data_IF_314740743489
#
_entry.id   IF_314740743489
#
_cell.length_a   1.000
_cell.length_b   1.000
_cell.length_c   1.000
_cell.angle_alpha   90.00
_cell.angle_beta   90.00
_cell.angle_gamma   90.00
#
_symmetry.space_group_name_H-M   'P 1'
#
loop_
_entity.id
_entity.type
_entity.pdbx_description
1 polymer ?
#
# COMPACT_ATOMS: atom_id res chain seq x y z
N UNK A 1 -9.31 -11.98 -5.69
CA UNK A 1 -9.76 -10.10 -6.13
C UNK A 1 -8.55 -9.85 -7.14
N UNK A 2 -8.69 -9.27 -8.01
CA UNK A 2 -7.86 -8.72 -9.22
C UNK A 2 -7.98 -7.25 -9.10
N UNK A 3 -7.11 -6.26 -8.74
CA UNK A 3 -7.36 -4.89 -8.46
C UNK A 3 -6.07 -4.45 -9.96
N UNK A 4 -6.40 -4.44 -11.28
CA UNK A 4 -5.70 -3.38 -11.95
C UNK A 4 -5.20 -1.76 -11.76
N UNK A 5 -4.46 -1.78 -11.98
CA UNK A 5 -4.08 -0.28 -11.58
C UNK A 5 -2.84 0.20 -12.55
N UNK A 6 -2.98 1.49 -12.96
CA UNK A 6 -1.91 2.60 -13.60
C UNK A 6 -1.52 3.24 -12.58
N UNK A 7 0.03 3.26 -12.85
CA UNK A 7 0.50 3.62 -11.35
C UNK A 7 1.87 5.26 -12.49
N UNK A 8 1.80 6.19 -12.32
CA UNK A 8 3.06 7.35 -12.70
C UNK A 8 4.54 6.62 -12.08
N UNK A 9 5.18 6.77 -12.99
CA UNK A 9 6.74 6.45 -12.67
C UNK A 9 7.35 7.86 -11.65
N UNK A 10 7.94 7.61 -10.46
CA UNK A 10 8.75 9.15 -10.37
C UNK A 10 9.65 9.61 -11.29
N UNK A 11 9.69 11.05 -10.81
CA UNK A 11 10.88 11.75 -11.55
C UNK A 11 11.78 12.50 -11.05
N UNK A 12 13.17 12.60 -10.98
CA UNK A 12 13.96 13.48 -9.58
C UNK A 12 13.57 14.85 -10.30
N UNK A 13 14.58 16.07 -9.63
CA UNK A 13 14.20 17.32 -9.73
C UNK A 13 14.61 17.95 -11.33
N UNK A 14 15.46 16.64 -12.06
CA UNK A 14 15.65 16.87 -13.51
C UNK A 14 14.80 16.32 -14.24
N UNK A 15 13.54 15.96 -13.90
CA UNK A 15 12.77 15.30 -14.81
C UNK A 15 13.04 14.12 -15.44
N UNK A 16 14.27 13.49 -14.98
CA UNK A 16 14.47 12.23 -14.96
C UNK A 16 13.51 11.03 -14.39
N UNK A 17 13.30 9.94 -15.23
CA UNK A 17 12.92 8.78 -14.65
C UNK A 17 13.71 8.21 -13.25
N UNK A 18 13.21 8.22 -12.07
CA UNK A 18 13.83 7.76 -10.81
C UNK A 18 13.93 6.51 -11.02
N UNK A 19 15.22 5.73 -11.10
CA UNK A 19 15.96 4.38 -10.71
C UNK A 19 16.43 4.12 -9.94
N UNK A 20 16.14 2.81 -9.36
CA UNK A 20 17.03 2.15 -7.94
C UNK A 20 18.30 2.56 -8.23
N UNK A 21 19.33 2.62 -7.13
CA UNK A 21 21.01 2.47 -7.38
C UNK A 21 21.12 1.04 -7.34
N UNK A 22 20.26 -0.01 -6.91
CA UNK A 22 20.70 -1.75 -6.59
C UNK A 22 20.73 -2.43 -8.13
N UNK A 23 19.68 -2.07 -8.86
CA UNK A 23 19.32 -2.86 -10.06
C UNK A 23 19.24 -2.08 -11.33
N UNK A 24 19.47 -2.23 -12.45
CA UNK A 24 19.49 -1.82 -13.50
C UNK A 24 17.79 -2.49 -14.15
N UNK A 25 17.31 -1.25 -14.95
CA UNK A 25 15.89 -2.12 -15.90
C UNK A 25 15.06 -1.42 -14.76
N UNK A 26 14.80 -1.10 -13.39
CA UNK A 26 14.01 -0.71 -12.91
C UNK A 26 13.41 0.57 -12.39
N UNK A 27 12.20 0.96 -11.96
CA UNK A 27 11.71 1.95 -11.94
C UNK A 27 11.13 2.27 -10.41
N UNK A 28 11.27 3.59 -9.59
CA UNK A 28 10.62 3.94 -8.86
C UNK A 28 9.54 4.72 -8.60
N UNK A 29 8.03 4.08 -7.99
CA UNK A 29 7.01 4.94 -8.15
C UNK A 29 7.39 6.62 -7.56
N UNK A 30 6.06 7.10 -7.62
CA UNK A 30 6.14 8.30 -6.35
C UNK A 30 5.65 7.78 -5.15
N UNK A 31 5.00 6.65 -5.16
CA UNK A 31 4.74 6.07 -3.75
C UNK A 31 5.43 5.07 -3.65
N UNK A 32 5.15 4.85 -2.56
CA UNK A 32 6.06 3.23 -1.71
C UNK A 32 4.44 2.16 -2.04
N UNK A 33 3.38 2.71 -1.75
CA UNK A 33 2.28 2.10 -1.43
C UNK A 33 1.75 1.63 -2.28
N UNK A 34 1.23 0.61 -2.86
CA UNK A 34 -0.07 0.91 -4.27
C UNK A 34 -1.23 -0.15 -3.72
N UNK A 35 -1.49 -0.46 -2.60
CA UNK A 35 -2.67 -0.21 -2.26
C UNK A 35 -3.60 0.83 -2.00
N UNK A 36 -4.61 1.35 -2.53
CA UNK A 36 -5.18 2.31 -1.60
C UNK A 36 -6.71 2.06 -0.77
N UNK A 37 -7.05 2.53 0.23
CA UNK A 37 -7.89 2.46 1.44
C UNK A 37 -9.25 2.22 0.63
N UNK A 38 -9.76 2.73 -0.51
CA UNK A 38 -10.93 2.24 -0.84
C UNK A 38 -10.94 0.82 -1.73
N UNK A 39 -9.74 0.06 -1.92
CA UNK A 39 -9.52 -0.93 -2.32
C UNK A 39 -10.02 -2.38 -1.44
N UNK A 40 -9.79 -1.92 -0.40
CA UNK A 40 -10.27 -3.05 0.74
C UNK A 40 -12.40 -3.24 0.99
N UNK A 41 -12.54 -1.53 0.41
CA UNK A 41 -14.48 -1.64 0.53
C UNK A 41 -14.30 -2.96 -0.46
N UNK A 42 -13.36 -3.56 -1.91
CA UNK A 42 -14.40 -4.36 -3.04
C UNK A 42 -14.97 -5.47 -2.16
N UNK A 43 -15.85 -6.21 -2.94
CA UNK A 43 -16.67 -7.09 -2.43
C UNK A 43 -17.07 -7.00 -0.85
N UNK A 44 -17.31 -6.05 -0.17
CA UNK A 44 -18.22 -5.22 0.93
C UNK A 44 -19.44 -5.27 1.15
N UNK A 45 -20.66 -5.75 1.47
CA UNK A 45 -22.08 -5.35 1.45
C UNK A 45 -21.44 -4.01 1.78
N UNK A 46 -23.57 -3.34 2.09
CA UNK A 46 -23.51 -2.20 2.33
C UNK A 46 -23.47 -2.30 3.62
N UNK A 47 -23.94 -3.16 4.64
CA UNK A 47 -23.89 -3.21 6.33
C UNK A 47 -22.39 -3.50 6.73
N UNK A 48 -21.52 -3.97 5.91
CA UNK A 48 -20.40 -3.76 6.18
C UNK A 48 -19.45 -2.40 5.88
N UNK A 49 -19.85 -1.97 4.58
CA UNK A 49 -19.05 -0.60 4.08
C UNK A 49 -19.81 0.40 5.45
N UNK A 50 -20.68 0.21 5.89
CA UNK A 50 -21.15 1.11 7.01
C UNK A 50 -20.51 0.79 8.38
N UNK A 51 -20.51 0.01 8.35
CA UNK A 51 -19.21 -0.72 9.72
C UNK A 51 -18.31 -0.05 9.77
N UNK A 52 -17.50 -0.18 8.64
CA UNK A 52 -16.68 0.87 8.24
C UNK A 52 -16.68 2.28 8.29
N UNK A 53 -17.68 2.86 8.05
CA UNK A 53 -17.76 4.08 8.10
C UNK A 53 -17.97 4.58 9.55
N UNK A 54 -18.51 3.64 10.44
CA UNK A 54 -19.17 3.94 11.68
C UNK A 54 -17.55 3.98 12.42
N UNK A 55 -16.93 3.01 12.41
CA UNK A 55 -15.61 2.67 12.65
C UNK A 55 -14.63 3.86 12.32
N UNK A 56 -14.59 4.55 11.38
CA UNK A 56 -13.58 6.11 10.96
C UNK A 56 -14.77 7.01 11.75
N UNK A 57 -15.99 7.29 12.15
CA UNK A 57 -16.66 7.94 12.61
C UNK A 57 -15.93 8.22 13.99
N UNK A 58 -15.90 7.01 14.82
CA UNK A 58 -15.56 6.88 16.08
C UNK A 58 -14.16 7.06 15.91
N UNK A 59 -13.26 6.94 15.12
CA UNK A 59 -12.24 7.00 15.51
C UNK A 59 -11.76 8.62 14.82
N UNK A 60 -12.50 9.38 14.54
CA UNK A 60 -12.98 10.66 14.78
C UNK A 60 -12.26 11.21 12.97
N UNK A 61 -12.43 10.39 12.05
CA UNK A 61 -11.86 10.50 10.59
C UNK A 61 -13.10 10.64 9.59
N UNK A 62 -13.01 11.33 8.48
CA UNK A 62 -14.21 11.46 7.65
C UNK A 62 -14.23 10.38 6.42
N UNK A 63 -12.81 9.78 6.81
CA UNK A 63 -12.82 8.28 5.45
C UNK A 63 -12.23 7.33 6.23
N UNK A 64 -13.16 5.83 6.25
CA UNK A 64 -12.52 4.95 6.63
C UNK A 64 -10.80 4.82 5.81
N UNK A 65 -9.43 3.62 6.65
CA UNK A 65 -8.82 3.13 6.11
C UNK A 65 -9.01 1.78 5.99
N UNK A 66 -7.75 1.65 5.45
CA UNK A 66 -8.05 -0.23 4.89
C UNK A 66 -8.09 -1.38 6.10
N UNK A 67 -7.93 -0.85 7.63
CA UNK A 67 -8.28 -1.41 8.52
C UNK A 67 -9.70 -1.25 9.08
N UNK A 68 -10.33 -0.17 8.55
CA UNK A 68 -11.90 -0.28 9.09
C UNK A 68 -13.04 -1.32 8.28
N UNK A 69 -12.32 -1.10 6.91
CA UNK A 69 -12.89 -2.24 6.00
C UNK A 69 -12.33 -3.89 6.24
N UNK A 70 -11.10 -4.12 6.20
CA UNK A 70 -10.67 -5.34 7.05
C UNK A 70 -11.24 -5.87 8.22
N UNK A 71 -11.74 -5.23 9.53
CA UNK A 71 -12.13 -5.45 10.25
C UNK A 71 -13.80 -5.21 9.89
N UNK A 72 -14.28 -4.83 9.52
CA UNK A 72 -15.49 -5.27 8.98
C UNK A 72 -16.00 -6.66 8.68
N UNK A 73 -14.95 -6.65 7.08
CA UNK A 73 -14.70 -7.96 6.75
C UNK A 73 -14.75 -9.24 7.53
N UNK A 74 -14.18 -9.04 9.03
CA UNK A 74 -13.96 -9.90 9.59
C UNK A 74 -13.07 -11.08 9.78
N UNK A 75 -12.64 -11.07 8.30
CA UNK A 75 -11.93 -12.34 7.43
C UNK A 75 -9.96 -11.71 6.93
N UNK A 76 -9.44 -12.07 6.91
CA UNK A 76 -8.30 -11.62 6.45
C UNK A 76 -8.40 -11.83 4.49
N UNK A 77 -8.00 -10.28 3.75
CA UNK A 77 -7.89 -10.21 3.06
C UNK A 77 -6.49 -10.66 2.17
N UNK A 78 -6.87 -11.04 0.92
CA UNK A 78 -5.76 -11.34 0.06
C UNK A 78 -6.00 -10.89 -1.13
N UNK A 79 -5.25 -9.60 -1.71
CA UNK A 79 -5.57 -8.84 -2.88
C UNK A 79 -4.55 -8.70 -4.29
N UNK A 80 -4.83 -9.33 -4.77
CA UNK A 80 -3.87 -9.87 -5.83
C UNK A 80 -3.62 -8.40 -7.16
N UNK A 81 -2.17 -7.48 -7.39
CA UNK A 81 -2.43 -6.18 -8.45
C UNK A 81 -1.70 -6.89 -9.56
N UNK A 82 -2.55 -6.38 -10.50
CA UNK A 82 -1.82 -5.76 -11.61
C UNK A 82 -1.37 -4.33 -12.00
N UNK A 83 -0.18 -4.21 -11.86
CA UNK A 83 0.39 -2.88 -12.17
C UNK A 83 1.24 -2.65 -13.42
N UNK A 84 0.00 -1.29 -13.90
CA UNK A 84 1.10 -1.04 -15.15
C UNK A 84 1.68 0.53 -14.90
N UNK A 85 3.00 0.67 -15.32
CA UNK A 85 3.50 1.65 -14.71
C UNK A 85 4.22 2.58 -16.31
N UNK A 86 3.57 3.42 -15.98
CA UNK A 86 3.35 4.69 -17.01
C UNK A 86 4.48 5.87 -16.88
N UNK A 87 5.14 6.22 -17.89
CA UNK A 87 5.70 7.76 -17.66
C UNK A 87 4.57 9.01 -18.44
N UNK A 88 4.12 9.72 -17.64
CA UNK A 88 3.19 10.26 -17.84
C UNK A 88 3.66 12.03 -18.57
N UNK A 89 4.89 11.79 -18.05
CA UNK A 89 5.87 13.27 -19.02
C UNK A 89 5.91 13.12 -20.24
N UNK A 90 6.00 11.30 -20.65
CA UNK A 90 6.47 11.47 -22.07
C UNK A 90 4.84 10.78 -22.41
N UNK A 91 3.73 11.35 -22.74
CA UNK A 91 2.82 10.97 -23.73
C UNK A 91 2.05 9.77 -23.16
N UNK A 92 2.11 9.65 -21.02
CA UNK A 92 1.61 8.28 -21.08
C UNK A 92 2.67 6.87 -21.42
N UNK A 93 3.80 6.96 -21.96
CA UNK A 93 4.51 5.72 -22.31
C UNK A 93 4.56 4.35 -21.50
N UNK A 94 4.34 3.27 -21.93
CA UNK A 94 3.81 2.28 -20.56
C UNK A 94 5.56 2.08 -20.79
N UNK A 95 5.96 1.74 -19.40
CA UNK A 95 7.73 1.67 -18.93
C UNK A 95 7.82 -0.02 -18.65
N UNK A 96 6.77 -0.54 -17.52
CA UNK A 96 6.35 -1.95 -17.35
C UNK A 96 4.56 -2.08 -17.51
N UNK A 97 4.56 -3.10 -17.87
CA UNK A 97 3.32 -3.86 -17.98
C UNK A 97 3.03 -5.03 -17.13
N UNK A 98 1.57 -5.17 -16.66
CA UNK A 98 1.64 -6.19 -15.69
C UNK A 98 2.34 -6.32 -14.34
N UNK A 99 3.07 -5.80 -13.97
CA UNK A 99 3.42 -6.42 -12.81
C UNK A 99 2.75 -6.83 -11.72
N UNK A 100 3.14 -7.91 -11.06
CA UNK A 100 2.01 -8.43 -10.43
C UNK A 100 3.08 -7.35 -9.08
N UNK A 101 1.83 -7.79 -8.06
CA UNK A 101 1.88 -7.35 -6.76
C UNK A 101 0.76 -7.86 -5.59
N UNK A 102 0.97 -7.96 -4.42
CA UNK A 102 0.38 -8.94 -3.53
C UNK A 102 0.07 -7.63 -2.21
N UNK A 103 -1.24 -7.82 -2.07
CA UNK A 103 -1.31 -6.82 -0.58
C UNK A 103 -2.38 -8.01 0.50
N UNK A 104 -1.92 -8.42 1.56
CA UNK A 104 -2.47 -9.24 2.87
C UNK A 104 -2.92 -8.00 3.92
N UNK A 105 -3.99 -8.00 4.24
CA UNK A 105 -4.78 -7.42 5.49
C UNK A 105 -5.56 -8.18 6.37
N UNK A 106 -5.09 -8.51 7.71
CA UNK A 106 -6.05 -9.28 8.88
C UNK A 106 -6.72 -8.74 9.68
N UNK A 107 -7.67 -8.71 9.73
CA UNK A 107 -8.90 -8.05 11.09
C UNK A 107 -7.93 -8.14 12.48
N UNK A 108 -8.30 -7.45 13.08
CA UNK A 108 -7.78 -7.08 14.57
C UNK A 108 -8.17 -8.50 15.53
N UNK A 109 -6.75 -9.05 15.52
CA UNK A 109 -7.72 -10.18 16.63
C UNK A 109 -7.08 -10.01 17.74
N UNK A 110 -7.91 -10.82 19.40
CA UNK A 110 -7.32 -10.81 20.89
C UNK A 110 -5.96 -11.63 21.39
N UNK A 111 -5.85 -12.44 19.63
CA UNK A 111 -5.13 -13.78 20.39
C UNK A 111 -3.44 -12.79 19.70
N UNK A 112 -2.99 -12.36 21.05
CA UNK A 112 -1.62 -12.12 20.75
C UNK A 112 -0.32 -13.17 20.99
N UNK A 113 0.12 -14.10 19.86
CA UNK A 113 0.94 -15.17 20.39
C UNK A 113 2.48 -14.44 19.75
N UNK A 114 3.38 -15.02 20.61
CA UNK A 114 4.69 -14.92 20.39
C UNK A 114 5.24 -15.93 20.06
N UNK A 115 6.20 -15.79 18.87
CA UNK A 115 7.02 -16.82 18.43
C UNK A 115 8.08 -16.13 18.47
N UNK A 116 9.03 -17.73 18.85
CA UNK A 116 10.56 -17.31 18.73
C UNK A 116 11.24 -18.03 17.39
N UNK A 117 11.83 -16.94 17.02
CA UNK A 117 12.62 -17.23 15.80
C UNK A 117 14.29 -17.08 16.09
N UNK A 118 14.81 -17.79 15.12
CA UNK A 118 16.33 -17.75 14.87
C UNK A 118 16.34 -16.65 13.34
N UNK A 119 17.48 -15.88 13.39
CA UNK A 119 17.11 -14.94 12.35
C UNK A 119 18.90 -14.86 11.94
N UNK A 120 18.95 -15.16 10.67
CA UNK A 120 20.24 -14.53 10.04
C UNK A 120 20.73 -13.37 10.85
N UNK A 121 22.12 -12.53 10.98
CA UNK A 121 22.15 -11.08 11.34
C UNK A 121 22.51 -10.37 9.62
N UNK A 122 22.43 -11.05 8.62
CA UNK A 122 22.51 -9.90 7.30
C UNK A 122 21.01 -9.91 7.03
N UNK A 123 20.30 -10.59 7.29
CA UNK A 123 18.15 -10.88 7.49
C UNK A 123 18.37 -9.33 8.33
N UNK A 124 18.78 -9.42 9.24
CA UNK A 124 18.22 -8.61 10.49
C UNK A 124 18.40 -7.10 10.34
N UNK A 125 19.80 -7.02 9.53
CA UNK A 125 20.26 -5.61 9.00
C UNK A 125 19.43 -4.82 7.34
N UNK A 126 19.25 -6.41 6.86
CA UNK A 126 18.50 -6.07 5.65
C UNK A 126 17.10 -5.13 6.40
N UNK A 127 16.09 -5.87 7.51
CA UNK A 127 14.99 -5.61 8.18
C UNK A 127 14.86 -4.41 8.59
N UNK A 128 15.79 -3.99 9.31
CA UNK A 128 15.79 -2.92 10.07
C UNK A 128 16.46 -2.00 8.93
N UNK A 129 17.03 -1.65 7.93
CA UNK A 129 17.26 -0.92 7.52
C UNK A 129 16.02 -0.27 6.56
N UNK A 130 14.98 -1.69 6.48
CA UNK A 130 13.70 -1.09 5.77
C UNK A 130 12.45 -0.84 6.62
N UNK A 131 13.24 -0.61 7.78
CA UNK A 131 11.92 -0.36 9.17
C UNK A 131 12.11 1.28 9.34
N UNK A 132 13.06 1.92 8.86
CA UNK A 132 12.47 3.26 8.61
C UNK A 132 11.83 4.21 8.01
N UNK A 133 9.98 3.27 7.58
CA UNK A 133 9.51 3.94 6.57
C UNK A 133 8.55 4.91 7.58
N UNK A 134 8.47 5.37 8.34
CA UNK A 134 7.51 5.96 9.59
C UNK A 134 6.62 6.67 8.90
N UNK A 135 5.46 6.12 8.99
CA UNK A 135 4.23 6.87 8.58
C UNK A 135 3.91 8.60 9.01
N UNK A 136 4.74 8.91 10.12
CA UNK A 136 5.27 9.74 10.88
C UNK A 136 6.39 10.88 9.58
N UNK A 137 6.95 10.24 8.72
CA UNK A 137 8.00 10.83 7.96
C UNK A 137 7.18 10.73 6.47
N UNK A 138 5.97 10.60 6.38
CA UNK A 138 5.62 11.16 4.89
C UNK A 138 4.66 12.07 5.77
N UNK A 139 5.53 13.19 4.63
CA UNK A 139 4.72 15.02 5.08
C UNK A 139 3.43 14.63 4.47
N UNK A 140 2.52 13.92 4.16
CA UNK A 140 1.40 14.28 3.21
C UNK A 140 0.01 14.20 4.04
N UNK A 141 0.16 14.63 5.15
CA UNK A 141 -1.14 15.33 5.93
C UNK A 141 -1.48 16.29 5.11
N UNK A 142 -2.49 16.23 4.36
CA UNK A 142 -3.26 17.05 3.35
C UNK A 142 -4.22 17.78 4.74
N UNK A 143 -4.28 18.97 5.12
CA UNK A 143 -5.04 19.25 6.39
C UNK A 143 -6.10 19.72 5.54
N UNK A 144 -6.87 19.28 5.00
CA UNK A 144 -8.21 19.40 4.25
C UNK A 144 -8.86 21.12 5.17
N UNK A 145 -8.63 22.04 4.57
CA UNK A 145 -9.27 23.35 4.55
C UNK A 145 -11.11 23.07 4.32
#
# INVERSE_FOLDING_TARGET
>A
MIAAQERNIGHNPSGQPRRPASEAGWHTGNKNRFSRNSMFEIGLDTVHIAEARKRAEDAGRKNPIFSDYTNARGKPLLMLHLLNLVDKDKDNESVISLAPALSVSFPNSDDVRTVEYVVNPVWLKQFEENQYDSPNEEDDYDLEL
#
